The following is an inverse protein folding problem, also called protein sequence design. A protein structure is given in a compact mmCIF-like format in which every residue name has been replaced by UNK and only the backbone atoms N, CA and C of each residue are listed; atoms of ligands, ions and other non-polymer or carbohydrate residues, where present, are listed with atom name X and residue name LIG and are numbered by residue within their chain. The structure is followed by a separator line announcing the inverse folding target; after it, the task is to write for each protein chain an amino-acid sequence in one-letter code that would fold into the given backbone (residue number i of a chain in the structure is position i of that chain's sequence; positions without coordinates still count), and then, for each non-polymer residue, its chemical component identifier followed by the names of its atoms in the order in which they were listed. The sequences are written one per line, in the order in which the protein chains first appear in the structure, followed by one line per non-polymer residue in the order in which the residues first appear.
data_IF_306329837120
#
_entry.id   IF_306329837120
#
_cell.length_a   1.000
_cell.length_b   1.000
_cell.length_c   1.000
_cell.angle_alpha   90.00
_cell.angle_beta   90.00
_cell.angle_gamma   90.00
#
_symmetry.space_group_name_H-M   'P 1'
#
loop_
_entity.id
_entity.type
_entity.pdbx_description
1 polymer ?
#
# COMPACT_ATOMS: atom_id res chain seq x y z
N UNK A 1 10.65 44.97 55.61
CA UNK A 1 10.88 45.74 54.35
C UNK A 1 12.27 45.35 53.40
N UNK A 2 11.83 44.99 52.53
CA UNK A 2 12.42 44.82 51.10
C UNK A 2 11.57 43.68 49.82
N UNK A 3 12.16 44.58 49.31
CA UNK A 3 11.06 43.84 47.61
C UNK A 3 11.47 43.48 47.07
N UNK A 4 11.55 42.42 46.41
CA UNK A 4 12.37 41.11 45.59
C UNK A 4 11.44 41.60 44.19
N UNK A 5 11.56 42.21 43.20
CA UNK A 5 11.02 42.07 42.01
C UNK A 5 11.02 41.30 41.22
N UNK A 6 9.79 39.94 40.65
CA UNK A 6 9.74 39.12 39.81
C UNK A 6 10.17 39.56 38.10
N UNK A 7 11.11 39.26 37.56
CA UNK A 7 11.80 39.45 35.87
C UNK A 7 10.78 37.98 35.27
N UNK A 8 9.60 38.38 34.89
CA UNK A 8 9.25 37.81 33.76
C UNK A 8 9.80 37.80 32.68
N UNK A 9 10.46 36.30 31.99
CA UNK A 9 11.02 36.47 31.03
C UNK A 9 9.85 35.72 30.11
N UNK A 10 9.22 36.75 29.26
CA UNK A 10 8.50 36.81 28.24
C UNK A 10 9.21 35.50 26.72
N UNK A 11 8.91 34.52 26.81
CA UNK A 11 9.49 33.31 25.40
C UNK A 11 8.51 34.03 24.49
N UNK A 12 9.14 34.44 22.92
CA UNK A 12 8.67 34.92 21.82
C UNK A 12 7.80 33.59 21.31
N UNK A 13 6.50 33.57 21.38
CA UNK A 13 5.41 32.82 20.49
C UNK A 13 5.43 33.05 19.24
N UNK A 14 6.49 32.43 18.27
CA UNK A 14 6.49 32.52 16.56
C UNK A 14 5.40 31.63 16.48
N UNK A 15 4.32 32.10 16.61
CA UNK A 15 2.86 31.83 15.46
C UNK A 15 3.30 32.29 14.25
N UNK A 16 3.84 31.04 13.56
CA UNK A 16 4.71 30.68 11.95
C UNK A 16 2.39 29.94 11.69
N UNK A 17 1.93 31.11 10.97
CA UNK A 17 0.61 30.96 10.16
C UNK A 17 1.36 29.33 9.46
N UNK A 18 0.12 28.14 9.18
CA UNK A 18 0.43 27.09 8.47
C UNK A 18 0.24 27.97 7.13
N UNK A 19 1.10 27.55 6.25
CA UNK A 19 1.21 28.00 4.98
C UNK A 19 0.11 27.59 4.07
N UNK A 20 -1.40 27.83 4.11
CA UNK A 20 -2.09 26.96 3.08
C UNK A 20 -1.50 27.19 1.42
N UNK A 21 -1.34 26.17 1.24
CA UNK A 21 -1.25 26.01 0.05
C UNK A 21 -2.63 26.15 -0.59
N UNK A 22 -3.18 26.95 -2.02
CA UNK A 22 -3.97 26.90 -2.31
C UNK A 22 -4.71 25.31 -2.73
N UNK A 23 -5.71 25.15 -2.45
CA UNK A 23 -6.06 23.88 -2.73
C UNK A 23 -7.17 23.67 -3.86
N UNK A 24 -6.44 23.19 -4.77
CA UNK A 24 -7.19 23.17 -6.48
C UNK A 24 -7.87 21.38 -6.07
N UNK A 25 -9.19 21.32 -6.03
CA UNK A 25 -9.77 20.37 -6.43
C UNK A 25 -10.49 19.96 -7.63
N UNK A 26 -10.42 18.85 -8.00
CA UNK A 26 -10.93 18.11 -8.92
C UNK A 26 -12.98 18.55 -9.20
N UNK A 27 -13.15 19.18 -10.72
CA UNK A 27 -14.37 19.19 -11.06
C UNK A 27 -15.58 18.34 -10.50
N UNK A 28 -16.36 18.71 -10.29
CA UNK A 28 -17.38 17.38 -9.61
C UNK A 28 -18.54 17.24 -11.02
N UNK A 29 -18.69 16.14 -11.32
CA UNK A 29 -18.81 14.62 -10.07
C UNK A 29 -17.42 14.32 -10.12
N UNK A 30 -16.17 14.40 -9.21
CA UNK A 30 -14.84 13.74 -9.35
C UNK A 30 -14.78 13.67 -10.76
N UNK A 31 -14.32 14.00 -11.67
CA UNK A 31 -13.60 14.20 -12.72
C UNK A 31 -12.48 14.93 -13.10
N UNK A 32 -11.27 14.48 -13.17
CA UNK A 32 -10.25 15.22 -14.12
C UNK A 32 -10.27 16.28 -13.91
N UNK A 33 -9.70 17.56 -13.91
CA UNK A 33 -9.65 18.76 -14.92
C UNK A 33 -8.46 18.21 -15.46
N UNK A 34 -9.07 18.55 -16.83
CA UNK A 34 -7.41 17.86 -17.70
C UNK A 34 -6.62 19.26 -18.02
N UNK A 35 -5.16 19.30 -17.66
CA UNK A 35 -4.34 20.47 -18.83
C UNK A 35 -3.42 19.85 -19.66
N UNK A 36 -3.08 20.67 -20.12
CA UNK A 36 -1.48 20.63 -21.26
C UNK A 36 -0.60 20.60 -20.12
N UNK A 37 0.60 19.93 -20.02
CA UNK A 37 2.01 20.00 -19.66
C UNK A 37 2.16 21.32 -19.27
N UNK A 38 2.06 22.19 -20.78
CA UNK A 38 2.75 23.38 -20.60
C UNK A 38 2.15 24.54 -19.54
N UNK A 39 0.84 24.18 -19.47
CA UNK A 39 0.31 25.47 -18.94
C UNK A 39 0.40 25.33 -17.11
N UNK A 40 0.98 24.40 -16.35
CA UNK A 40 1.57 23.72 -15.63
C UNK A 40 3.07 23.38 -15.57
N UNK A 41 4.10 24.46 -16.38
CA UNK A 41 5.14 24.33 -16.11
C UNK A 41 5.59 23.10 -16.57
N UNK A 42 5.60 22.76 -17.47
CA UNK A 42 6.31 20.97 -17.59
C UNK A 42 6.33 20.69 -19.44
N UNK A 43 7.47 20.09 -19.76
CA UNK A 43 7.34 20.01 -21.51
C UNK A 43 6.39 18.29 -21.51
N UNK A 44 5.91 18.73 -22.53
CA UNK A 44 5.08 17.38 -23.00
C UNK A 44 6.16 16.74 -23.55
N UNK A 45 7.15 17.16 -24.15
CA UNK A 45 8.01 16.48 -25.22
C UNK A 45 9.07 15.53 -24.34
N UNK A 46 8.94 16.41 -22.90
CA UNK A 46 10.24 14.98 -21.85
C UNK A 46 9.26 14.53 -21.14
N UNK A 47 7.66 14.52 -20.97
CA UNK A 47 6.89 13.89 -20.09
C UNK A 47 6.45 12.61 -21.27
N UNK A 48 6.66 13.25 -22.69
CA UNK A 48 6.72 11.54 -23.45
C UNK A 48 7.56 10.75 -23.32
N UNK A 49 8.73 11.21 -23.23
CA UNK A 49 10.10 10.58 -23.05
C UNK A 49 9.67 9.42 -21.68
N UNK A 50 9.78 10.05 -20.74
CA UNK A 50 9.16 9.47 -19.47
C UNK A 50 8.06 8.23 -19.60
N UNK A 51 6.87 8.51 -19.67
CA UNK A 51 6.02 7.76 -20.15
C UNK A 51 6.69 6.51 -21.77
N UNK A 52 7.21 7.01 -22.46
CA UNK A 52 8.04 5.87 -23.42
C UNK A 52 8.86 5.14 -22.83
N UNK A 53 9.51 5.83 -21.37
CA UNK A 53 10.30 4.62 -21.07
C UNK A 53 9.48 3.71 -19.87
N UNK A 54 8.44 4.75 -19.32
CA UNK A 54 7.34 3.69 -18.34
C UNK A 54 6.99 2.41 -19.20
N UNK A 55 6.24 2.85 -20.23
CA UNK A 55 5.42 1.78 -21.02
C UNK A 55 6.67 0.97 -22.46
N UNK A 56 8.40 0.87 -22.08
CA UNK A 56 8.81 -0.15 -22.95
C UNK A 56 9.02 -1.48 -22.50
N UNK A 57 9.16 -2.25 -23.68
CA UNK A 57 8.69 -3.80 -23.44
C UNK A 57 9.16 -4.31 -22.36
N UNK A 58 9.14 -5.52 -21.36
CA UNK A 58 9.30 -5.68 -20.59
C UNK A 58 9.35 -5.31 -19.04
N UNK A 59 8.39 -3.84 -19.24
CA UNK A 59 8.20 -3.04 -18.38
C UNK A 59 6.86 -3.62 -17.23
N UNK A 60 6.25 -4.09 -18.03
CA UNK A 60 4.88 -4.92 -17.65
C UNK A 60 3.95 -3.62 -17.91
N UNK A 61 3.92 -2.43 -17.83
CA UNK A 61 3.12 -0.98 -17.05
C UNK A 61 1.74 -1.10 -17.95
N UNK A 62 0.86 -1.42 -17.34
CA UNK A 62 -0.59 -1.38 -17.72
C UNK A 62 -1.32 0.36 -17.98
N UNK A 63 -0.79 1.43 -16.93
CA UNK A 63 -1.02 2.09 -16.57
C UNK A 63 -0.06 3.23 -16.03
N UNK A 64 -0.07 4.41 -16.30
CA UNK A 64 0.85 5.53 -16.14
C UNK A 64 0.38 6.71 -15.99
N UNK A 65 0.05 8.26 -15.27
CA UNK A 65 -0.54 8.93 -15.53
C UNK A 65 -0.06 9.78 -14.33
N UNK A 66 -0.14 11.15 -14.57
CA UNK A 66 0.78 12.39 -13.55
C UNK A 66 -0.77 13.17 -13.56
N UNK A 67 -0.70 13.80 -11.89
CA UNK A 67 -1.16 14.89 -11.76
C UNK A 67 -0.54 15.99 -11.18
N UNK A 68 -1.00 17.10 -11.44
CA UNK A 68 -0.17 18.51 -11.31
C UNK A 68 -0.81 19.21 -11.32
N UNK A 69 -0.60 19.86 -10.00
CA UNK A 69 -1.38 20.95 -8.78
C UNK A 69 -2.96 20.83 -9.38
N UNK A 70 -3.36 19.54 -8.98
CA UNK A 70 -4.34 19.24 -9.40
C UNK A 70 -5.19 18.57 -10.55
N UNK A 71 -4.57 19.03 -11.80
CA UNK A 71 -4.87 18.24 -12.81
C UNK A 71 -4.29 17.21 -13.46
N UNK A 72 -5.19 16.66 -14.31
CA UNK A 72 -4.57 15.23 -15.10
C UNK A 72 -4.13 15.86 -15.70
N UNK A 73 -2.27 15.80 -16.17
CA UNK A 73 -1.14 16.71 -17.28
C UNK A 73 -1.32 15.07 -18.07
N UNK A 74 -1.00 13.95 -18.05
CA UNK A 74 -0.74 12.94 -19.26
C UNK A 74 -0.74 11.43 -18.45
N UNK A 75 -1.62 11.13 -19.07
CA UNK A 75 -1.97 9.36 -18.95
C UNK A 75 -1.72 8.61 -20.12
N UNK A 76 -0.97 7.01 -19.85
CA UNK A 76 -1.20 6.37 -20.61
C UNK A 76 -1.12 4.88 -20.33
N UNK A 77 -1.78 3.78 -21.39
CA UNK A 77 -2.61 2.60 -21.16
C UNK A 77 -1.94 1.88 -22.01
N UNK A 78 -1.89 0.58 -21.95
CA UNK A 78 -1.59 -0.68 -22.77
C UNK A 78 -2.54 -1.68 -22.01
N UNK A 79 -2.08 -2.96 -22.74
CA UNK A 79 -2.13 -4.16 -22.47
C UNK A 79 -0.40 -4.77 -22.37
N UNK A 80 -0.58 -5.81 -21.99
CA UNK A 80 1.18 -6.80 -22.03
C UNK A 80 1.29 -7.18 -23.22
N UNK A 81 2.95 -6.81 -24.22
CA UNK A 81 3.00 -7.56 -24.97
C UNK A 81 3.46 -8.86 -25.36
N UNK A 82 3.45 -8.95 -26.33
CA UNK A 82 3.22 -10.94 -27.05
C UNK A 82 5.00 -10.81 -26.55
N UNK A 83 5.63 -10.53 -26.24
CA UNK A 83 6.91 -10.81 -25.13
C UNK A 83 6.65 -10.86 -24.11
N UNK A 84 6.47 -10.16 -23.47
CA UNK A 84 5.90 -9.88 -22.10
C UNK A 84 5.04 -11.20 -21.57
N UNK A 85 3.99 -11.53 -22.49
CA UNK A 85 3.05 -12.68 -22.42
C UNK A 85 4.06 -14.12 -22.72
N UNK A 86 5.26 -14.44 -23.07
CA UNK A 86 6.28 -15.05 -23.53
C UNK A 86 6.69 -15.22 -22.06
N UNK A 87 7.43 -13.91 -21.35
CA UNK A 87 7.66 -14.38 -20.19
C UNK A 87 6.94 -14.88 -18.72
N UNK A 88 5.68 -14.86 -19.14
CA UNK A 88 4.65 -15.23 -17.96
C UNK A 88 4.56 -16.58 -18.41
N UNK A 89 4.33 -17.25 -19.34
CA UNK A 89 4.58 -18.34 -20.13
C UNK A 89 5.54 -19.38 -19.42
N UNK A 90 6.49 -18.77 -19.18
CA UNK A 90 7.91 -19.26 -18.77
C UNK A 90 7.51 -19.64 -17.64
N UNK A 91 7.02 -19.06 -16.69
CA UNK A 91 7.10 -18.82 -15.56
C UNK A 91 6.02 -19.39 -14.60
N UNK A 92 4.33 -19.33 -15.54
CA UNK A 92 3.57 -20.05 -14.82
C UNK A 92 2.68 -21.09 -15.13
N UNK A 93 3.32 -21.58 -16.80
CA UNK A 93 3.37 -22.32 -17.23
C UNK A 93 1.77 -22.58 -17.83
N UNK A 94 0.91 -21.40 -17.86
CA UNK A 94 -0.30 -21.56 -19.09
C UNK A 94 0.57 -20.64 -20.60
N UNK A 95 -0.44 -20.87 -21.55
CA UNK A 95 -0.35 -20.57 -22.65
C UNK A 95 -0.41 -19.03 -22.92
N UNK A 96 0.23 -18.84 -23.71
CA UNK A 96 0.16 -17.19 -24.45
C UNK A 96 -0.80 -16.47 -24.17
N UNK A 97 -1.74 -16.92 -25.11
CA UNK A 97 -3.55 -16.44 -25.10
C UNK A 97 -3.84 -16.09 -24.03
N UNK A 98 -3.65 -17.31 -23.19
CA UNK A 98 -4.41 -16.96 -22.10
C UNK A 98 -4.08 -15.51 -20.87
N UNK A 99 -2.88 -14.96 -21.06
CA UNK A 99 -1.96 -13.87 -20.69
C UNK A 99 -2.35 -12.82 -21.51
N UNK A 100 -2.58 -12.99 -22.80
CA UNK A 100 -2.86 -12.02 -23.71
C UNK A 100 -4.06 -11.49 -23.64
N UNK A 101 -5.12 -12.37 -22.83
CA UNK A 101 -6.63 -12.12 -23.19
C UNK A 101 -6.59 -11.53 -21.23
N UNK A 102 -6.01 -11.88 -20.19
CA UNK A 102 -6.14 -11.47 -19.19
C UNK A 102 -5.80 -9.85 -19.26
N UNK A 103 -4.64 -9.98 -19.56
CA UNK A 103 -3.94 -8.19 -19.58
C UNK A 103 -4.24 -7.73 -21.27
N UNK A 104 -5.28 -8.00 -21.96
CA UNK A 104 -5.28 -7.38 -22.47
C UNK A 104 -5.56 -5.36 -22.95
N UNK A 105 -5.90 -5.25 -23.54
CA UNK A 105 -5.77 -3.37 -23.59
C UNK A 105 -6.63 -3.05 -22.62
N UNK A 106 -6.16 -2.03 -22.11
CA UNK A 106 -5.98 -1.47 -20.77
C UNK A 106 -6.86 0.10 -21.18
N UNK A 107 -7.61 0.43 -20.32
CA UNK A 107 -7.85 2.03 -20.85
C UNK A 107 -8.51 3.30 -19.50
N UNK A 108 -8.45 3.95 -19.44
CA UNK A 108 -9.20 5.07 -17.93
C UNK A 108 -10.02 4.37 -17.17
N UNK A 109 -10.62 3.26 -17.63
CA UNK A 109 -11.84 2.48 -16.92
C UNK A 109 -11.63 1.20 -16.64
N UNK A 110 -9.90 0.66 -17.06
CA UNK A 110 -9.67 -0.49 -16.80
C UNK A 110 -9.12 -0.50 -15.52
N UNK A 111 -9.90 -1.65 -14.03
CA UNK A 111 -9.84 -1.70 -12.84
C UNK A 111 -7.95 -2.79 -12.76
N UNK A 112 -7.20 -2.55 -12.25
CA UNK A 112 -5.84 -2.80 -11.47
C UNK A 112 -6.19 -3.05 -10.21
N UNK A 113 -5.30 -4.05 -9.89
CA UNK A 113 -5.39 -4.81 -8.07
C UNK A 113 -3.89 -3.76 -7.54
N UNK A 114 -3.66 -3.40 -6.44
CA UNK A 114 -3.22 -2.66 -5.96
C UNK A 114 -2.31 -3.50 -4.92
N UNK A 115 -1.91 -4.70 -5.20
CA UNK A 115 -1.13 -5.89 -4.04
C UNK A 115 -1.09 -4.45 -2.41
N UNK A 116 0.26 -4.63 -2.15
CA UNK A 116 0.90 -3.85 -1.38
C UNK A 116 -0.08 -2.30 -0.91
N UNK A 117 0.21 -1.39 -2.16
CA UNK A 117 -0.49 -0.37 -1.90
C UNK A 117 -1.71 -0.17 -0.94
N UNK A 118 -2.32 -1.29 -0.55
CA UNK A 118 -3.76 -1.86 -0.12
C UNK A 118 -3.49 -1.26 1.90
N UNK A 119 -2.54 -1.42 1.95
CA UNK A 119 -1.72 -1.42 2.96
C UNK A 119 -1.79 0.09 3.47
N UNK A 120 -1.57 1.13 2.47
CA UNK A 120 -1.51 2.47 3.00
C UNK A 120 -3.18 3.27 2.78
N UNK A 121 -4.34 2.66 2.26
CA UNK A 121 -5.33 3.02 2.50
C UNK A 121 -5.76 2.42 3.64
N UNK A 122 -5.73 1.28 4.55
CA UNK A 122 -5.99 0.91 5.74
C UNK A 122 -5.44 1.81 6.33
N UNK A 123 -4.24 2.09 6.39
CA UNK A 123 -3.50 2.76 7.21
C UNK A 123 -4.11 4.09 7.56
N UNK A 124 -5.06 4.84 6.36
CA UNK A 124 -5.41 5.95 5.86
C UNK A 124 -6.38 5.92 6.80
N UNK A 125 -7.71 5.29 6.54
CA UNK A 125 -8.69 4.31 7.51
C UNK A 125 -8.65 4.59 8.79
N UNK A 126 -7.10 4.20 9.49
CA UNK A 126 -7.25 3.81 10.82
C UNK A 126 -7.08 5.84 11.28
N UNK A 127 -6.74 6.84 10.82
CA UNK A 127 -6.68 7.72 10.45
C UNK A 127 -7.61 8.64 10.46
N UNK A 128 -8.35 8.25 9.57
CA UNK A 128 -10.23 8.76 9.74
C UNK A 128 -10.52 8.42 10.83
N UNK A 129 -9.92 6.97 11.55
CA UNK A 129 -11.21 6.11 12.28
C UNK A 129 -10.56 7.38 13.67
N UNK A 130 -9.30 7.79 13.67
CA UNK A 130 -8.97 8.50 14.77
C UNK A 130 -9.60 9.99 14.99
N UNK A 131 -9.76 10.44 13.58
CA UNK A 131 -10.09 11.66 13.20
C UNK A 131 -11.68 11.95 13.84
N UNK A 132 -12.32 10.99 13.91
CA UNK A 132 -13.78 11.22 14.43
C UNK A 132 -13.97 10.09 15.56
N UNK A 133 -12.94 9.98 16.43
CA UNK A 133 -13.27 9.29 17.74
C UNK A 133 -13.66 7.76 17.64
N UNK A 134 -13.81 7.08 16.47
CA UNK A 134 -13.82 5.56 16.35
C UNK A 134 -12.79 4.90 16.97
N UNK A 135 -11.65 5.36 17.07
CA UNK A 135 -10.09 5.14 17.78
C UNK A 135 -9.78 6.17 18.51
N UNK A 136 -9.48 6.03 19.71
CA UNK A 136 -8.92 7.18 20.38
C UNK A 136 -7.94 7.57 20.07
N UNK A 137 -6.65 6.63 19.91
CA UNK A 137 -5.32 6.59 19.44
C UNK A 137 -4.77 5.83 18.68
N UNK A 138 -3.52 6.15 17.85
CA UNK A 138 -2.99 5.08 17.47
C UNK A 138 -1.80 4.72 18.69
N UNK A 139 -1.45 5.60 19.69
CA UNK A 139 -0.64 4.92 21.30
C UNK A 139 -1.08 4.04 22.12
N UNK A 140 -2.77 3.51 21.32
CA UNK A 140 -3.57 2.80 22.13
C UNK A 140 -2.85 1.47 21.80
N UNK A 141 -3.21 0.63 22.90
CA UNK A 141 -2.55 -0.89 23.06
C UNK A 141 -3.55 -1.20 21.75
N UNK A 142 -3.23 -2.12 21.07
CA UNK A 142 -4.33 -2.84 19.89
C UNK A 142 -4.60 -3.95 20.94
N UNK A 143 -4.84 -4.06 21.97
CA UNK A 143 -5.43 -5.26 22.52
C UNK A 143 -6.80 -4.97 23.35
N UNK A 144 -7.11 -3.53 23.17
CA UNK A 144 -8.48 -2.87 23.07
C UNK A 144 -9.33 -3.72 22.32
N UNK A 145 -8.85 -3.94 20.81
CA UNK A 145 -9.38 -4.41 20.36
C UNK A 145 -9.09 -5.77 19.65
N UNK A 146 -8.36 -6.55 19.89
CA UNK A 146 -8.01 -7.35 19.85
C UNK A 146 -7.79 -8.64 20.99
N UNK A 147 -8.73 -8.99 21.36
CA UNK A 147 -9.06 -9.68 23.19
C UNK A 147 -8.00 -10.58 23.22
N UNK A 148 -7.61 -11.26 21.51
CA UNK A 148 -7.02 -12.09 22.31
C UNK A 148 -5.44 -12.28 22.53
N UNK A 149 -4.99 -10.56 22.67
CA UNK A 149 -3.84 -10.51 22.95
C UNK A 149 -3.69 -9.94 24.59
N UNK A 150 -4.99 -9.60 25.03
CA UNK A 150 -5.18 -8.76 26.78
C UNK A 150 -4.96 -9.52 27.50
N UNK A 151 -4.47 -10.73 27.85
CA UNK A 151 -3.87 -11.70 28.94
C UNK A 151 -2.39 -12.02 28.46
N UNK A 152 -1.86 -11.44 27.79
CA UNK A 152 -0.19 -11.75 27.28
C UNK A 152 0.62 -10.57 27.04
N UNK A 153 1.85 -10.91 27.12
CA UNK A 153 2.91 -9.51 26.77
C UNK A 153 1.90 -8.85 25.44
N UNK A 154 1.86 -9.44 24.16
CA UNK A 154 0.79 -8.84 23.19
C UNK A 154 -0.10 -7.71 23.32
N UNK A 155 -0.29 -7.64 24.91
CA UNK A 155 -0.99 -6.21 25.47
C UNK A 155 -0.34 -5.00 24.94
N UNK A 156 1.06 -5.65 25.46
CA UNK A 156 1.92 -4.05 25.45
C UNK A 156 1.68 -3.77 23.83
N UNK A 157 1.15 -4.65 22.70
CA UNK A 157 1.48 -3.92 20.98
C UNK A 157 0.48 -2.61 20.77
N UNK A 158 1.10 -1.50 20.69
CA UNK A 158 0.33 -0.37 20.16
C UNK A 158 -0.37 -0.70 18.95
N UNK A 159 -1.59 0.66 18.43
CA UNK A 159 -1.94 0.41 17.25
C UNK A 159 -0.75 0.83 15.99
N UNK A 160 0.21 1.63 16.53
CA UNK A 160 1.01 2.73 16.10
C UNK A 160 2.53 1.57 15.68
N UNK A 161 2.55 0.71 16.46
CA UNK A 161 3.82 -0.54 16.37
C UNK A 161 3.20 -1.36 15.17
N UNK A 162 2.26 -1.96 14.96
CA UNK A 162 1.14 -1.98 13.91
C UNK A 162 1.48 -1.03 12.72
N UNK A 163 1.28 -0.33 12.62
CA UNK A 163 0.90 0.64 11.89
C UNK A 163 2.39 0.69 10.83
N UNK A 164 3.32 0.39 11.52
CA UNK A 164 5.27 0.96 11.38
C UNK A 164 5.68 -0.58 11.18
N UNK A 165 4.98 -1.80 11.38
CA UNK A 165 5.14 -2.83 11.68
C UNK A 165 6.68 -3.12 11.65
N UNK A 166 6.34 -2.96 13.69
CA UNK A 166 7.08 -3.19 14.48
C UNK A 166 6.38 -3.73 15.60
N UNK A 167 5.19 -4.50 14.75
CA UNK A 167 4.59 -5.52 16.37
C UNK A 167 5.32 -6.36 16.99
N UNK A 168 6.42 -6.95 16.54
CA UNK A 168 7.03 -7.50 16.97
C UNK A 168 6.74 -9.16 17.27
N UNK A 169 5.54 -9.53 16.63
CA UNK A 169 4.73 -10.96 16.07
C UNK A 169 5.62 -11.60 15.31
N UNK A 170 5.68 -12.88 15.86
CA UNK A 170 6.49 -14.33 14.64
C UNK A 170 5.85 -13.95 13.46
N UNK A 171 6.80 -14.05 12.22
CA UNK A 171 6.19 -13.83 10.79
C UNK A 171 4.99 -15.60 10.48
N UNK A 172 4.50 -15.58 9.99
CA UNK A 172 3.77 -16.60 9.36
C UNK A 172 4.70 -17.38 7.97
N UNK A 173 5.27 -18.37 8.06
CA UNK A 173 6.08 -18.79 7.16
C UNK A 173 5.24 -20.43 6.75
N UNK A 174 5.60 -21.07 5.29
CA UNK A 174 4.97 -22.14 4.67
C UNK A 174 6.73 -23.39 5.13
N UNK A 175 5.56 -24.13 6.07
CA UNK A 175 6.49 -25.43 6.07
C UNK A 175 6.01 -26.43 5.06
N UNK A 176 6.99 -26.54 4.27
CA UNK A 176 7.16 -27.31 3.33
C UNK A 176 7.21 -28.95 3.47
N UNK A 177 7.71 -29.26 4.78
CA UNK A 177 7.94 -30.82 5.12
C UNK A 177 6.60 -31.02 5.95
N UNK A 178 5.83 -30.42 6.39
CA UNK A 178 4.80 -30.19 6.91
C UNK A 178 3.26 -30.12 6.09
N UNK A 179 3.86 -29.08 4.68
CA UNK A 179 2.71 -28.71 3.90
C UNK A 179 1.87 -27.62 4.63
N UNK A 180 2.11 -26.77 5.17
CA UNK A 180 1.06 -26.37 6.24
C UNK A 180 1.56 -24.45 6.90
N UNK A 181 0.91 -23.92 6.35
CA UNK A 181 1.35 -22.62 7.21
C UNK A 181 1.96 -22.45 8.84
N UNK A 182 2.65 -22.06 9.33
CA UNK A 182 3.02 -21.89 10.93
C UNK A 182 4.20 -20.85 10.81
N UNK A 183 3.99 -20.27 12.07
CA UNK A 183 4.85 -19.50 12.63
C UNK A 183 6.39 -19.78 12.05
N UNK A 184 7.13 -19.06 11.67
CA UNK A 184 8.67 -19.63 11.07
C UNK A 184 9.38 -19.57 12.24
N UNK A 185 10.08 -20.79 12.10
CA UNK A 185 10.63 -21.45 13.36
C UNK A 185 12.40 -21.92 12.33
N UNK A 186 13.03 -21.92 12.99
CA UNK A 186 14.57 -22.84 12.24
C UNK A 186 14.13 -24.33 11.64
N UNK A 187 14.81 -24.31 10.24
CA UNK A 187 14.47 -25.01 9.62
C UNK A 187 12.62 -24.82 8.46
N UNK A 188 11.85 -23.86 9.01
CA UNK A 188 10.74 -23.73 8.22
C UNK A 188 11.48 -22.87 6.73
N UNK A 189 10.92 -22.71 5.59
CA UNK A 189 11.62 -22.26 4.75
C UNK A 189 11.24 -20.68 4.99
N UNK A 190 12.33 -19.70 4.88
CA UNK A 190 11.36 -18.74 5.69
C UNK A 190 11.63 -17.73 4.23
N UNK A 191 10.24 -17.51 4.04
CA UNK A 191 9.86 -16.49 2.65
C UNK A 191 9.39 -15.11 3.90
N UNK A 192 9.53 -14.40 2.60
CA UNK A 192 9.08 -12.76 2.85
C UNK A 192 7.04 -13.08 2.87
N UNK A 193 6.76 -12.19 4.13
CA UNK A 193 5.52 -12.08 4.89
C UNK A 193 4.19 -12.61 3.40
N UNK A 194 4.51 -12.97 2.14
CA UNK A 194 3.50 -13.30 1.35
C UNK A 194 2.71 -14.83 1.65
N UNK A 195 3.28 -15.76 2.05
CA UNK A 195 2.95 -16.98 2.47
C UNK A 195 1.47 -17.27 3.26
N UNK A 196 0.91 -15.91 3.90
CA UNK A 196 -0.44 -16.47 4.62
C UNK A 196 -1.48 -16.43 3.33
N UNK A 197 -1.22 -16.29 2.05
CA UNK A 197 -2.09 -15.96 0.80
C UNK A 197 -2.41 -17.58 0.95
N UNK A 198 -2.10 -18.76 1.30
CA UNK A 198 -2.18 -20.19 1.07
C UNK A 198 -2.91 -20.67 2.42
N UNK A 199 -3.61 -19.80 3.22
CA UNK A 199 -4.50 -19.62 3.95
C UNK A 199 -5.92 -20.01 3.95
N UNK A 200 -6.62 -20.68 4.26
CA UNK A 200 -8.36 -20.49 4.25
C UNK A 200 -8.93 -19.83 5.20
N UNK A 201 -8.11 -19.35 6.38
CA UNK A 201 -8.60 -18.22 7.00
C UNK A 201 -7.15 -17.13 7.66
N UNK A 202 -7.26 -16.32 6.86
CA UNK A 202 -5.84 -15.42 6.66
C UNK A 202 -5.89 -14.50 7.92
N UNK A 203 -6.90 -14.40 8.68
CA UNK A 203 -7.30 -13.56 10.27
C UNK A 203 -6.93 -14.12 11.17
N UNK A 204 -7.40 -15.59 11.11
CA UNK A 204 -6.86 -16.14 12.44
C UNK A 204 -5.66 -16.61 12.36
N UNK A 205 -4.72 -17.00 11.49
CA UNK A 205 -3.65 -17.09 11.65
C UNK A 205 -2.95 -15.74 11.90
N UNK A 206 -3.07 -14.77 11.46
CA UNK A 206 -2.82 -13.31 11.92
C UNK A 206 -2.40 -12.61 13.10
N UNK A 207 -4.10 -13.33 13.87
CA UNK A 207 -4.31 -12.71 15.25
C UNK A 207 -3.82 -13.93 16.11
N UNK A 208 -3.43 -15.16 15.90
CA UNK A 208 -2.89 -15.85 16.80
C UNK A 208 -0.93 -16.40 16.94
N UNK A 209 -0.41 -15.21 16.37
CA UNK A 209 1.01 -14.92 16.06
C UNK A 209 1.23 -15.09 17.49
N UNK A 210 2.46 -15.59 18.18
CA UNK A 210 3.17 -14.97 19.24
C UNK A 210 4.17 -13.85 19.42
N UNK A 211 4.35 -13.01 19.98
CA UNK A 211 5.73 -12.53 20.41
C UNK A 211 6.71 -13.16 20.24
N UNK A 212 7.62 -12.37 19.03
CA UNK A 212 9.09 -13.23 19.19
C UNK A 212 9.88 -13.16 20.42
N UNK A 213 10.92 -13.72 20.37
CA UNK A 213 11.76 -13.41 21.83
C UNK A 213 12.67 -12.39 21.24
N UNK A 214 12.83 -11.54 22.42
CA UNK A 214 13.69 -10.39 22.32
C UNK A 214 15.38 -10.88 22.51
N UNK A 215 16.09 -10.45 21.94
CA UNK A 215 17.49 -10.34 22.33
C UNK A 215 18.21 -11.62 21.79
N UNK A 216 17.80 -12.15 20.82
CA UNK A 216 18.23 -13.30 19.90
C UNK A 216 17.85 -13.07 18.73
N UNK A 217 18.94 -13.99 17.76
CA UNK A 217 18.64 -14.17 16.58
C UNK A 217 17.49 -15.17 16.37
N UNK A 218 16.44 -14.64 15.12
CA UNK A 218 15.49 -15.57 14.50
C UNK A 218 16.24 -15.78 12.98
N UNK A 219 15.95 -17.25 12.40
CA UNK A 219 15.77 -17.33 11.01
C UNK A 219 15.15 -16.15 10.21
N UNK A 220 13.96 -15.79 10.20
CA UNK A 220 13.04 -14.91 9.81
C UNK A 220 13.60 -13.26 9.78
N UNK A 221 15.09 -13.34 10.69
CA UNK A 221 14.88 -12.03 10.76
C UNK A 221 16.49 -11.38 9.89
N UNK A 222 16.34 -10.67 8.92
CA UNK A 222 17.66 -10.08 8.18
C UNK A 222 18.13 -11.43 7.50
N UNK A 223 19.51 -11.73 7.53
CA UNK A 223 19.69 -13.00 6.99
C UNK A 223 19.95 -14.40 8.45
N UNK A 224 19.19 -14.13 9.43
CA UNK A 224 19.62 -15.01 9.78
C UNK A 224 20.48 -14.84 11.64
N UNK A 225 21.57 -13.88 11.20
CA UNK A 225 22.22 -14.07 12.21
C UNK A 225 22.44 -12.44 13.13
N UNK A 226 21.47 -11.60 12.87
CA UNK A 226 21.45 -10.66 13.09
C UNK A 226 20.37 -10.56 14.79
N UNK A 227 20.81 -9.80 15.59
CA UNK A 227 19.96 -10.05 17.03
C UNK A 227 18.62 -9.49 16.74
N UNK A 228 18.04 -9.75 17.23
CA UNK A 228 16.38 -9.23 16.86
C UNK A 228 16.23 -8.65 18.06
N UNK A 229 15.52 -7.38 18.08
CA UNK A 229 15.07 -6.63 19.30
C UNK A 229 13.10 -6.43 19.04
N UNK A 230 12.75 -6.47 20.17
CA UNK A 230 11.31 -6.09 19.62
C UNK A 230 10.90 -5.03 19.62
N UNK A 231 10.59 -4.12 18.54
CA UNK A 231 10.05 -2.94 17.95
C UNK A 231 11.11 -3.11 16.83
N UNK A 232 11.85 -3.99 16.66
CA UNK A 232 12.72 -3.90 14.81
C UNK A 232 11.50 -3.99 13.83
N UNK A 233 11.84 -3.06 12.83
CA UNK A 233 11.21 -3.61 11.78
C UNK A 233 10.93 -4.48 10.90
N UNK A 234 10.05 -5.25 10.58
CA UNK A 234 9.66 -6.38 9.89
C UNK A 234 8.44 -6.53 9.24
N UNK A 235 8.34 -6.20 7.91
CA UNK A 235 7.52 -5.80 6.89
C UNK A 235 6.44 -7.53 7.35
N UNK A 236 5.08 -7.03 7.33
CA UNK A 236 4.16 -8.38 7.75
C UNK A 236 3.10 -8.08 7.08
N UNK A 237 2.27 -8.60 6.29
CA UNK A 237 0.92 -8.83 5.62
C UNK A 237 0.11 -8.93 6.89
N UNK A 238 0.51 -9.63 7.39
CA UNK A 238 -0.60 -9.93 8.96
C UNK A 238 -0.80 -8.99 9.57
N UNK A 239 0.13 -8.01 9.94
CA UNK A 239 -0.04 -6.39 10.39
C UNK A 239 -1.06 -5.72 10.17
N UNK A 240 -1.05 -5.89 8.68
CA UNK A 240 -2.07 -4.88 7.96
C UNK A 240 -3.56 -5.53 8.39
N UNK A 241 -3.74 -6.74 8.04
CA UNK A 241 -4.81 -7.96 7.84
C UNK A 241 -5.49 -8.01 9.56
N UNK A 242 -4.59 -7.47 10.83
CA UNK A 242 -5.36 -7.27 11.90
C UNK A 242 -5.71 -5.31 12.25
N UNK A 243 -4.72 -4.84 11.23
CA UNK A 243 -5.56 -3.17 11.30
C UNK A 243 -6.59 -2.96 10.65
N UNK A 244 -7.53 -3.57 9.98
CA UNK A 244 -8.56 -3.78 9.08
C UNK A 244 -9.30 -4.74 10.54
N UNK A 245 -8.96 -5.82 11.20
CA UNK A 245 -9.84 -6.08 11.84
C UNK A 245 -10.27 -5.23 13.28
N UNK A 246 -9.25 -4.73 13.53
CA UNK A 246 -8.99 -3.09 14.64
C UNK A 246 -9.83 -2.05 13.85
N UNK A 247 -10.61 -1.72 12.91
CA UNK A 247 -11.69 -1.23 11.78
C UNK A 247 -12.59 -1.76 12.63
N UNK A 248 -13.04 -2.94 12.16
CA UNK A 248 -13.85 -3.73 12.24
C UNK A 248 -14.19 -3.64 13.96
N UNK A 249 -13.99 -4.35 14.78
CA UNK A 249 -13.83 -4.33 15.96
C UNK A 249 -14.62 -2.57 16.93
N UNK A 250 -13.84 -2.24 16.34
CA UNK A 250 -13.91 -0.36 16.90
C UNK A 250 -15.15 -0.13 16.25
N UNK A 251 -15.31 -0.12 15.10
CA UNK A 251 -16.72 0.47 13.96
C UNK A 251 -17.86 -0.24 14.16
N UNK A 252 -18.27 -1.75 13.96
CA UNK A 252 -18.73 -2.47 13.59
C UNK A 252 -19.15 -2.84 12.35
N UNK A 253 -18.00 -2.24 11.14
CA UNK A 253 -18.02 -2.43 9.82
C UNK A 253 -16.80 -3.09 9.26
N UNK A 254 -16.97 -4.06 8.11
CA UNK A 254 -15.78 -4.57 7.77
C UNK A 254 -15.13 -3.04 7.18
N UNK A 255 -14.02 -3.17 6.50
CA UNK A 255 -12.69 -2.36 6.29
C UNK A 255 -13.82 -1.99 4.44
N UNK A 256 -14.28 -2.66 3.94
CA UNK A 256 -15.17 -2.38 2.43
C UNK A 256 -15.89 -1.21 3.03
N UNK A 257 -16.66 -1.69 3.99
CA UNK A 257 -18.29 -0.94 4.54
C UNK A 257 -17.43 0.16 5.13
N UNK A 258 -16.59 0.36 5.69
CA UNK A 258 -16.11 1.67 6.64
C UNK A 258 -15.43 2.51 5.79
N UNK A 259 -14.64 2.26 4.51
CA UNK A 259 -14.00 2.66 3.59
C UNK A 259 -14.55 3.38 2.40
N UNK A 260 -15.93 2.57 2.06
CA UNK A 260 -17.15 3.35 0.76
C UNK A 260 -17.77 4.77 2.05
N UNK A 261 -18.04 4.16 3.21
CA UNK A 261 -18.67 5.38 3.83
C UNK A 261 -17.76 6.85 3.98
N UNK A 262 -16.88 6.12 4.72
CA UNK A 262 -16.10 7.51 5.48
C UNK A 262 -14.79 7.83 4.20
N UNK A 263 -14.46 7.22 3.45
CA UNK A 263 -13.37 7.45 2.48
C UNK A 263 -13.80 8.20 0.83
N UNK A 264 -14.16 6.39 0.03
CA UNK A 264 -14.53 6.26 -0.96
C UNK A 264 -15.61 7.15 -1.74
N UNK A 265 -16.86 7.28 -0.82
CA UNK A 265 -17.78 8.02 -1.41
C UNK A 265 -17.21 9.34 -1.27
N UNK A 266 -16.88 9.92 -0.41
CA UNK A 266 -16.42 11.25 -0.15
C UNK A 266 -15.35 11.22 -1.25
N UNK A 267 -14.26 11.24 -2.00
CA UNK A 267 -13.26 11.39 -2.33
C UNK A 267 -13.77 10.86 -4.06
N UNK A 268 -14.94 10.18 -4.22
CA UNK A 268 -15.57 9.68 -5.48
C UNK A 268 -14.44 8.46 -6.14
N UNK A 269 -13.80 7.63 -5.23
CA UNK A 269 -13.45 6.52 -5.73
C UNK A 269 -14.22 5.42 -5.80
N UNK A 270 -14.02 4.21 -6.91
CA UNK A 270 -14.70 2.90 -6.41
C UNK A 270 -13.71 1.63 -6.30
N UNK A 271 -13.64 1.29 -5.09
CA UNK A 271 -13.17 0.53 -5.24
C UNK A 271 -13.37 -0.59 -4.48
N UNK A 272 -12.75 -1.93 -4.37
CA UNK A 272 -13.13 -3.30 -4.05
C UNK A 272 -12.27 -3.88 -3.83
N UNK A 273 -11.80 -4.66 -2.33
CA UNK A 273 -10.98 -5.66 -1.16
C UNK A 273 -11.28 -7.05 -2.20
N UNK A 274 -10.40 -7.66 -2.28
CA UNK A 274 -10.39 -9.14 -2.06
C UNK A 274 -11.10 -9.81 -0.95
N UNK A 275 -11.35 -10.92 -1.17
CA UNK A 275 -11.38 -11.90 0.32
C UNK A 275 -10.78 -13.43 -0.33
N UNK A 276 -9.93 -14.23 1.07
CA UNK A 276 -9.75 -14.94 1.37
C UNK A 276 -11.33 -16.34 1.45
N UNK A 277 -10.62 -17.46 1.70
CA UNK A 277 -11.78 -18.27 1.95
C UNK A 277 -11.93 -19.35 3.36
N UNK A 278 -12.78 -18.66 3.91
CA UNK A 278 -12.45 -18.95 5.62
C UNK A 278 -13.15 -20.46 5.25
N UNK A 279 -13.72 -21.18 4.63
CA UNK A 279 -14.04 -22.51 4.87
C UNK A 279 -14.98 -22.51 2.93
N UNK A 280 -14.83 -23.94 2.58
CA UNK A 280 -15.73 -24.41 1.59
C UNK A 280 -17.06 -23.95 1.60
N UNK A 281 -18.18 -23.48 0.97
CA UNK A 281 -19.36 -23.16 1.54
C UNK A 281 -19.62 -21.75 1.71
N UNK A 282 -18.83 -21.11 3.05
CA UNK A 282 -19.37 -19.63 3.53
C UNK A 282 -18.83 -18.62 2.66
N UNK A 283 -19.65 -17.34 2.70
CA UNK A 283 -19.66 -16.33 1.39
C UNK A 283 -19.28 -15.18 2.37
N UNK A 284 -18.44 -15.39 3.18
CA UNK A 284 -18.00 -14.53 4.47
C UNK A 284 -16.57 -15.02 4.63
N UNK A 285 -15.69 -14.70 3.19
CA UNK A 285 -14.25 -14.31 3.78
C UNK A 285 -13.79 -13.13 4.37
N UNK A 286 -12.60 -13.45 4.96
CA UNK A 286 -11.80 -11.66 5.62
C UNK A 286 -11.67 -11.26 4.23
N UNK A 287 -11.76 -9.75 3.60
CA UNK A 287 -11.16 -8.93 3.46
C UNK A 287 -9.82 -8.94 3.35
N UNK A 288 -8.93 -8.66 2.65
CA UNK A 288 -7.78 -8.30 2.49
C UNK A 288 -6.90 -7.88 2.86
N UNK A 289 -7.06 -7.02 3.73
CA UNK A 289 -6.88 -5.58 4.41
C UNK A 289 -5.30 -5.11 3.51
N UNK A 290 -4.23 -5.73 3.69
CA UNK A 290 -2.54 -5.83 3.32
C UNK A 290 -2.57 -6.02 1.47
N UNK A 291 -3.94 -6.67 0.72
CA UNK A 291 -3.49 -6.06 -0.55
C UNK A 291 -4.81 -6.46 -1.43
N UNK A 292 -4.76 -6.40 -2.61
CA UNK A 292 -5.64 -6.70 -3.66
C UNK A 292 -7.06 -5.30 -3.48
N UNK A 293 -6.78 -4.07 -3.33
CA UNK A 293 -7.96 -3.56 -3.64
C UNK A 293 -7.99 -3.26 -5.38
N UNK A 294 -8.68 -3.61 -5.70
CA UNK A 294 -9.32 -2.87 -7.10
C UNK A 294 -9.80 -1.88 -7.32
N UNK A 295 -9.10 -1.25 -8.03
CA UNK A 295 -9.69 0.18 -8.43
C UNK A 295 -9.25 0.58 -9.81
N UNK A 296 -9.95 1.62 -10.20
CA UNK A 296 -9.02 2.41 -11.50
C UNK A 296 -7.93 3.38 -11.48
N UNK A 297 -6.75 3.46 -12.64
CA UNK A 297 -5.42 3.82 -11.84
C UNK A 297 -6.32 5.92 -11.74
N UNK A 298 -6.88 6.38 -12.14
CA UNK A 298 -7.43 7.88 -11.94
C UNK A 298 -7.73 7.65 -10.58
N UNK A 299 -8.77 6.58 -10.05
CA UNK A 299 -9.01 6.36 -8.77
C UNK A 299 -7.51 6.61 -7.35
N UNK A 300 -6.93 5.51 -7.73
CA UNK A 300 -5.47 5.74 -7.10
C UNK A 300 -5.26 6.93 -7.10
N UNK A 301 -5.09 7.62 -8.29
CA UNK A 301 -4.48 8.87 -7.93
C UNK A 301 -5.36 10.03 -7.27
N UNK A 302 -6.72 9.75 -7.06
CA UNK A 302 -7.40 10.79 -6.18
C UNK A 302 -6.65 10.50 -4.68
N UNK A 303 -6.53 9.53 -4.48
CA UNK A 303 -6.15 8.98 -2.87
C UNK A 303 -4.90 9.81 -2.93
N UNK A 304 -3.92 9.16 -3.89
CA UNK A 304 -2.52 10.39 -3.97
C UNK A 304 -2.61 12.27 -3.44
N UNK A 305 -3.69 12.70 -4.19
CA UNK A 305 -4.07 13.90 -4.48
C UNK A 305 -4.51 14.00 -2.85
N UNK A 306 -5.68 13.90 -2.63
CA UNK A 306 -6.19 13.77 -1.23
C UNK A 306 -5.01 13.79 0.18
N UNK A 307 -3.68 13.18 -0.50
CA UNK A 307 -2.80 13.10 0.35
C UNK A 307 -2.56 13.96 0.68
N UNK A 308 -1.74 14.83 -0.64
CA UNK A 308 -1.15 15.94 -1.75
C UNK A 308 -1.68 17.34 -0.26
N UNK A 309 -3.10 17.28 -0.55
CA UNK A 309 -3.95 18.29 0.19
C UNK A 309 -3.87 18.42 1.88
N UNK A 310 -3.19 17.19 2.24
CA UNK A 310 -3.01 17.21 3.42
C UNK A 310 -4.37 16.47 4.25
N UNK A 311 -4.94 15.57 3.53
CA UNK A 311 -5.94 14.79 4.24
C UNK A 311 -7.62 15.15 4.03
N UNK A 312 -7.98 16.49 3.09
CA UNK A 312 -8.68 17.70 2.94
C UNK A 312 -9.26 17.22 1.28
N UNK A 313 -10.88 16.90 1.63
CA UNK A 313 -11.23 16.77 0.10
C UNK A 313 -12.28 17.78 -0.17
N UNK A 314 -12.49 18.61 -1.30
CA UNK A 314 -13.79 19.70 -1.56
C UNK A 314 -13.89 20.14 0.00
N UNK A 315 -13.05 20.21 0.22
CA UNK A 315 -13.24 21.59 2.05
C UNK A 315 -13.41 20.48 3.04
N UNK A 316 -13.80 19.23 3.26
CA UNK A 316 -14.10 17.73 4.10
C UNK A 316 -13.06 17.37 4.46
N UNK A 317 -12.52 17.57 5.83
CA UNK A 317 -11.43 17.03 6.32
C UNK A 317 -12.21 15.41 6.61
N UNK A 318 -10.65 14.36 5.76
CA UNK A 318 -10.88 13.15 5.82
C UNK A 318 -10.24 12.54 6.90
N UNK A 319 -9.42 12.94 7.38
CA UNK A 319 -8.07 13.13 8.64
C UNK A 319 -7.47 14.29 9.07
N UNK A 320 -7.11 14.29 10.31
CA UNK A 320 -5.98 14.82 10.76
C UNK A 320 -5.48 15.27 10.11
N UNK A 321 -4.52 16.99 9.67
CA UNK A 321 -3.61 17.38 9.36
C UNK A 321 -2.31 16.45 9.69
N UNK A 322 -2.21 16.69 11.25
CA UNK A 322 -0.85 15.56 11.79
C UNK A 322 -0.98 14.17 11.47
N UNK A 323 -1.91 13.62 11.01
CA UNK A 323 -1.66 12.11 10.63
C UNK A 323 -0.58 12.17 9.16
N UNK A 324 -1.38 13.39 8.43
CA UNK A 324 -0.73 12.85 6.63
C UNK A 324 0.51 13.81 7.14
N UNK A 325 0.69 15.11 7.71
CA UNK A 325 2.22 15.56 8.48
C UNK A 325 3.18 14.04 8.45
N UNK A 326 2.67 13.31 9.44
CA UNK A 326 3.35 12.47 10.01
C UNK A 326 3.69 11.29 8.82
N UNK A 327 3.16 11.11 7.56
CA UNK A 327 3.11 10.26 6.88
C UNK A 327 4.25 11.26 6.01
N UNK A 328 4.30 12.57 5.68
CA UNK A 328 5.04 13.26 4.88
C UNK A 328 6.49 13.34 5.59
N UNK A 329 6.28 13.39 6.70
CA UNK A 329 7.67 13.37 7.82
C UNK A 329 8.58 11.94 8.00
N UNK A 330 8.16 10.96 6.74
CA UNK A 330 8.42 9.74 6.84
C UNK A 330 10.10 10.05 6.71
N UNK A 331 10.92 9.06 7.03
CA UNK A 331 12.55 8.93 7.00
C UNK A 331 12.57 7.80 6.11
N UNK A 332 11.90 6.89 6.09
CA UNK A 332 12.27 5.38 5.35
C UNK A 332 10.99 4.60 5.37
N UNK A 333 10.06 3.93 6.36
CA UNK A 333 8.84 3.34 6.24
C UNK A 333 8.16 3.54 7.62
N UNK A 334 7.16 3.97 7.19
CA UNK A 334 5.84 4.15 8.38
C UNK A 334 4.93 4.45 8.23
N UNK A 335 3.69 4.50 9.14
CA UNK A 335 2.36 4.28 9.17
C UNK A 335 1.65 3.66 7.66
N UNK A 336 2.27 2.65 7.34
CA UNK A 336 2.14 1.80 6.23
C UNK A 336 2.55 2.59 4.71
N UNK A 337 3.60 3.79 4.67
CA UNK A 337 4.39 3.87 3.89
C UNK A 337 5.18 3.49 3.42
N UNK A 338 5.82 4.04 2.15
CA UNK A 338 7.53 4.44 1.77
C UNK A 338 7.85 5.47 2.07
N UNK A 339 9.38 5.97 2.01
CA UNK A 339 9.82 6.86 1.04
C UNK A 339 10.57 5.77 -0.20
N UNK A 340 10.48 6.55 -1.26
CA UNK A 340 10.97 5.57 -2.62
C UNK A 340 12.50 5.30 -2.86
N UNK A 341 12.92 6.28 -1.94
CA UNK A 341 14.60 6.43 -1.76
C UNK A 341 14.83 5.25 -0.77
N UNK A 342 13.86 5.07 0.19
CA UNK A 342 14.40 3.65 1.32
C UNK A 342 13.92 2.17 0.75
N UNK A 343 13.68 2.19 -0.18
CA UNK A 343 13.33 1.16 -1.00
C UNK A 343 14.23 0.65 -2.10
N UNK A 344 14.36 1.75 -2.64
CA UNK A 344 15.09 1.40 -3.99
C UNK A 344 16.67 2.39 -3.71
N UNK A 345 17.60 1.87 -2.41
CA UNK A 345 18.49 2.70 -2.62
C UNK A 345 19.69 2.94 -3.52
N UNK A 346 19.67 2.25 -4.71
CA UNK A 346 20.76 2.40 -5.68
C UNK A 346 20.67 3.04 -6.24
N UNK A 347 20.00 4.40 -6.14
CA UNK A 347 20.01 5.56 -7.15
C UNK A 347 20.99 6.65 -6.37
N UNK A 348 21.69 7.20 -6.26
CA UNK A 348 22.45 8.08 -5.69
C UNK A 348 21.39 9.80 -5.98
N UNK A 349 20.93 9.89 -6.51
CA UNK A 349 20.03 11.02 -7.16
C UNK A 349 18.52 10.86 -6.40
N UNK A 350 18.23 10.12 -5.77
CA UNK A 350 16.90 9.95 -5.30
C UNK A 350 16.18 10.89 -4.45
N UNK A 351 15.36 11.45 -4.65
CA UNK A 351 14.58 12.39 -3.64
C UNK A 351 14.08 11.82 -2.81
N UNK A 352 14.22 11.77 -1.84
CA UNK A 352 13.66 11.36 -0.36
C UNK A 352 12.13 11.61 0.64
N UNK A 353 12.49 13.30 0.02
CA UNK A 353 11.41 13.96 -0.10
C UNK A 353 9.35 13.23 -0.46
N UNK A 354 10.21 12.07 -1.08
CA UNK A 354 8.88 11.47 -2.44
C UNK A 354 8.31 10.18 -1.06
N UNK A 355 7.33 10.33 -0.48
CA UNK A 355 6.24 9.46 -0.50
C UNK A 355 5.60 8.50 -1.34
N UNK A 356 5.86 7.35 -1.04
CA UNK A 356 5.02 6.18 -1.76
C UNK A 356 4.31 5.15 -1.26
N UNK A 357 3.30 4.95 -1.64
CA UNK A 357 2.72 3.20 -1.65
C UNK A 357 3.16 2.84 -2.60
N UNK A 358 4.03 1.14 -2.16
CA UNK A 358 4.51 0.29 -3.25
C UNK A 358 3.56 -1.28 -2.94
N UNK A 359 3.17 -1.36 -3.63
CA UNK A 359 2.82 -2.53 -4.51
C UNK A 359 3.58 -3.79 -5.27
N UNK A 360 3.81 -5.07 -4.78
CA UNK A 360 4.21 -6.39 -5.66
C UNK A 360 3.75 -5.34 -6.91
N UNK A 361 4.86 -6.38 -8.09
CA UNK A 361 4.90 -6.23 -9.21
C UNK A 361 4.88 -4.45 -9.95
N UNK A 362 5.36 -3.49 -8.97
CA UNK A 362 5.21 -2.42 -8.86
C UNK A 362 3.66 -1.56 -9.03
N UNK A 363 3.15 -1.69 -8.46
CA UNK A 363 1.55 -0.80 -8.03
C UNK A 363 2.73 0.31 -7.04
N UNK A 364 2.50 1.64 -7.87
CA UNK A 364 2.84 3.19 -7.07
C UNK A 364 1.77 4.03 -7.11
N UNK A 365 1.99 4.70 -6.06
CA UNK A 365 1.08 5.97 -5.93
C UNK A 365 2.63 7.24 -5.62
N UNK A 366 3.01 7.64 -5.98
CA UNK A 366 4.06 8.26 -5.30
C UNK A 366 3.78 9.85 -5.33
N UNK A 367 4.08 10.50 -4.49
CA UNK A 367 3.44 11.83 -3.71
C UNK A 367 4.88 12.68 -3.16
N UNK A 368 4.76 13.80 -4.19
CA UNK A 368 5.95 14.69 -4.41
C UNK A 368 4.99 15.88 -3.55
N UNK A 369 5.15 16.13 -2.52
CA UNK A 369 4.17 17.52 -1.30
C UNK A 369 5.39 18.36 -1.76
N UNK A 370 6.39 19.08 -2.24
CA UNK A 370 7.00 19.88 -2.45
C UNK A 370 6.88 20.48 -3.82
N UNK A 371 6.19 19.52 -4.84
CA UNK A 371 6.26 19.89 -6.64
C UNK A 371 4.99 19.69 -6.75
N UNK A 372 3.71 19.57 -5.40
CA UNK A 372 2.66 19.37 -6.34
C UNK A 372 2.49 17.92 -7.25
N UNK A 373 3.03 16.95 -7.03
CA UNK A 373 3.16 16.01 -8.29
C UNK A 373 1.78 14.86 -7.26
N UNK A 374 1.54 14.11 -8.14
CA UNK A 374 1.13 13.02 -7.86
C UNK A 374 1.38 11.74 -9.15
N UNK A 375 2.18 11.02 -8.72
CA UNK A 375 2.55 9.94 -9.85
C UNK A 375 1.73 8.45 -10.19
N UNK A 376 1.00 7.77 -10.81
CA UNK A 376 0.35 7.06 -10.50
C UNK A 376 1.19 5.74 -11.69
N UNK A 377 1.87 4.20 -11.42
CA UNK A 377 1.88 3.45 -11.96
C UNK A 377 1.20 2.42 -11.74
N UNK A 378 0.58 1.48 -12.43
CA UNK A 378 0.52 0.27 -12.79
C UNK A 378 1.01 -0.67 -13.47
N UNK A 379 0.96 -1.82 -13.19
CA UNK A 379 1.66 -2.75 -13.59
C UNK A 379 0.53 -3.91 -13.70
N UNK A 380 0.91 -5.13 -14.59
CA UNK A 380 0.35 -6.19 -14.35
C UNK A 380 0.36 -6.70 -12.95
N UNK A 381 -0.85 -7.25 -12.39
CA UNK A 381 -0.41 -8.26 -10.99
C UNK A 381 -0.28 -9.81 -11.79
N UNK A 382 0.32 -10.41 -11.00
CA UNK A 382 0.81 -11.35 -11.18
C UNK A 382 -0.03 -12.80 -10.43
N UNK A 383 -1.03 -13.30 -11.46
CA UNK A 383 -1.92 -13.67 -10.77
C UNK A 383 -1.29 -15.28 -9.91
N UNK A 384 -2.08 -15.71 -8.94
CA UNK A 384 -1.51 -16.53 -7.93
C UNK A 384 -2.14 -17.69 -8.08
N UNK A 385 -1.39 -18.87 -8.47
CA UNK A 385 -1.49 -20.08 -9.17
C UNK A 385 -1.33 -20.91 -8.39
N UNK A 386 -1.74 -22.08 -7.95
CA UNK A 386 -1.74 -23.60 -7.93
C UNK A 386 -1.78 -24.54 -8.75
N UNK A 387 -1.06 -24.88 -8.86
CA UNK A 387 -1.40 -26.34 -9.83
C UNK A 387 -1.85 -27.13 -9.39
N UNK A 388 -1.84 -27.37 -7.79
CA UNK A 388 -2.62 -28.95 -7.21
C UNK A 388 -3.74 -28.00 -5.95
N UNK A 389 -4.05 -26.51 -5.72
CA UNK A 389 -5.00 -26.19 -5.06
C UNK A 389 -5.78 -25.29 -5.43
N UNK A 390 -6.97 -25.80 -4.69
CA UNK A 390 -7.73 -24.30 -4.85
C UNK A 390 -7.31 -22.84 -4.88
N UNK A 391 -7.18 -21.99 -5.22
CA UNK A 391 -6.87 -20.48 -4.93
C UNK A 391 -7.54 -19.68 -3.66
N UNK A 392 -6.66 -19.71 -2.54
CA UNK A 392 -7.59 -19.11 -1.23
C UNK A 392 -7.95 -17.96 -1.31
N UNK A 393 -7.79 -16.91 -2.28
CA UNK A 393 -8.44 -15.63 -2.13
C UNK A 393 -9.18 -15.22 -3.54
N UNK A 394 -10.20 -14.67 -3.17
CA UNK A 394 -11.32 -14.52 -4.03
C UNK A 394 -11.95 -12.97 -4.47
N UNK A 395 -11.75 -12.91 -6.17
CA UNK A 395 -12.18 -11.28 -6.14
C UNK A 395 -13.25 -11.08 -5.46
N UNK A 396 -13.52 -9.60 -5.19
CA UNK A 396 -14.98 -9.33 -5.23
C UNK A 396 -15.02 -7.67 -5.34
N UNK A 397 -16.48 -7.31 -5.46
CA UNK A 397 -17.90 -8.40 -6.43
C UNK A 397 -16.98 -8.30 -7.79
N UNK A 398 -17.68 -9.43 -8.27
CA UNK A 398 -16.74 -9.34 -9.97
C UNK A 398 -16.07 -10.37 -10.49
N UNK A 399 -16.35 -11.27 -10.80
CA UNK A 399 -16.79 -12.47 -11.16
C UNK A 399 -15.32 -12.12 -12.64
N UNK A 400 -13.93 -12.04 -11.65
CA UNK A 400 -13.17 -12.77 -13.13
C UNK A 400 -13.44 -14.35 -12.30
N UNK A 401 -14.37 -15.11 -13.27
CA UNK A 401 -14.61 -16.42 -12.40
C UNK A 401 -13.37 -17.34 -12.31
N UNK A 402 -13.11 -17.18 -11.17
CA UNK A 402 -12.23 -17.67 -9.88
C UNK A 402 -12.22 -19.08 -10.25
N UNK A 403 -12.49 -20.09 -10.60
CA UNK A 403 -12.77 -21.46 -10.51
C UNK A 403 -11.34 -21.70 -11.62
N UNK A 404 -10.22 -20.70 -12.71
CA UNK A 404 -9.10 -21.10 -13.00
C UNK A 404 -8.11 -20.30 -12.27
N UNK A 405 -7.93 -19.86 -11.01
CA UNK A 405 -6.88 -19.26 -10.53
C UNK A 405 -6.17 -20.46 -9.80
N UNK A 406 -4.69 -20.79 -10.28
CA UNK A 406 -4.13 -21.40 -9.41
C UNK A 406 -3.08 -21.15 -8.77
N UNK A 407 -2.31 -21.10 -7.85
CA UNK A 407 -1.61 -20.85 -6.81
C UNK A 407 -0.22 -21.59 -7.60
N UNK A 408 0.40 -20.64 -7.89
CA UNK A 408 2.27 -21.83 -8.20
C UNK A 408 2.80 -21.53 -7.23
N UNK A 409 3.67 -22.41 -6.51
CA UNK A 409 4.50 -22.34 -5.60
C UNK A 409 5.84 -20.81 -5.52
N UNK A 410 5.83 -20.39 -4.33
CA UNK A 410 6.29 -18.80 -5.01
C UNK A 410 7.87 -19.02 -5.12
N UNK A 411 8.38 -20.18 -5.46
CA UNK A 411 9.72 -20.03 -6.21
C UNK A 411 10.26 -19.79 -7.52
N UNK A 412 8.73 -19.03 -8.35
CA UNK A 412 9.63 -18.77 -9.64
C UNK A 412 8.51 -17.20 -9.41
N UNK A 413 7.67 -16.44 -8.76
CA UNK A 413 6.83 -15.35 -8.86
C UNK A 413 7.56 -14.20 -8.20
N UNK A 414 7.77 -13.43 -9.26
CA UNK A 414 7.41 -12.10 -8.44
C UNK A 414 8.88 -11.60 -8.28
N UNK A 415 10.50 -12.36 -9.12
CA UNK A 415 11.68 -11.97 -8.50
C UNK A 415 12.18 -11.25 -9.69
N UNK A 416 11.58 -10.94 -11.20
CA UNK A 416 11.95 -10.58 -12.15
C UNK A 416 11.08 -9.80 -13.25
N UNK A 417 9.71 -10.02 -13.04
CA UNK A 417 8.39 -9.20 -13.80
C UNK A 417 8.88 -7.88 -14.22
N UNK A 418 9.46 -6.68 -13.06
CA UNK A 418 9.42 -5.90 -13.15
C UNK A 418 11.10 -5.19 -13.51
N UNK A 419 12.10 -6.27 -14.48
CA UNK A 419 13.34 -6.11 -14.09
C UNK A 419 13.61 -4.67 -15.53
N UNK A 420 12.79 -4.27 -16.12
CA UNK A 420 13.26 -3.28 -17.19
C UNK A 420 12.61 -1.92 -16.17
N UNK A 421 12.07 -1.88 -15.48
CA UNK A 421 11.19 -0.82 -14.74
C UNK A 421 12.10 -0.22 -13.52
N UNK A 422 12.78 0.66 -13.38
CA UNK A 422 12.89 1.20 -11.75
C UNK A 422 12.07 2.45 -11.69
N UNK A 423 11.30 2.65 -10.65
CA UNK A 423 10.26 4.15 -10.31
C UNK A 423 11.45 4.96 -10.04
N UNK A 424 12.34 5.21 -9.33
CA UNK A 424 13.01 6.43 -9.26
C UNK A 424 13.50 6.86 -10.77
N UNK A 425 14.05 6.00 -11.64
CA UNK A 425 14.44 6.74 -12.56
C UNK A 425 13.23 7.54 -13.82
N UNK A 426 12.24 6.53 -13.26
CA UNK A 426 10.82 6.92 -14.06
C UNK A 426 10.47 8.55 -13.61
N UNK A 427 10.82 8.38 -11.84
CA UNK A 427 10.41 9.78 -11.60
C UNK A 427 11.64 11.07 -11.83
N UNK A 428 12.67 10.69 -11.95
CA UNK A 428 13.92 11.49 -12.52
C UNK A 428 13.17 12.01 -13.51
N UNK A 429 13.01 11.21 -14.69
CA UNK A 429 12.43 11.52 -16.07
C UNK A 429 11.63 12.61 -16.11
N UNK A 430 10.53 12.65 -15.33
CA UNK A 430 8.83 13.64 -14.67
C UNK A 430 9.50 14.62 -14.27
N UNK A 431 10.77 14.86 -13.48
CA UNK A 431 11.39 16.00 -12.75
C UNK A 431 11.92 16.84 -13.62
N UNK A 432 12.61 16.24 -14.36
CA UNK A 432 13.46 16.58 -16.42
C UNK A 432 12.38 17.11 -16.99
N UNK A 433 10.76 17.41 -16.94
CA UNK A 433 10.20 17.38 -17.40
C UNK A 433 9.62 19.19 -17.31
N UNK A 434 10.13 19.28 -15.60
CA UNK A 434 9.91 20.51 -15.03
C UNK A 434 10.36 21.73 -15.47
N UNK A 435 10.10 22.95 -16.20
CA UNK A 435 10.63 23.98 -16.63
C UNK A 435 11.34 24.55 -15.60
#
# INVERSE_FOLDING_TARGET
MISCGGGSSSSPSSTEKPVTLPVIYPSHPYVWDEATPESVGMSSAKLSQAFDYAMQDGSFTQAALIIKDGKLIHERYRGITDSEANLLVASVGRDQNFFLNLFSSRDRDSLVTSWSTSKSFVSFLIGIAVSNGTISSINDSASIYINEWSTDDRSSITIKNILDMRSGLVPICFDFLNNELAECSSGAAVSSGGNIVYSDDQLSKCINRSLAEDGVTHPWYSDGGTIYHRGDFKYSNCDTMVLGEIIFRASGQDIQTYAEYNLFSKIGISATWWKDFVSQGQSNGNLLAYCCLDSTSRDFAKFGHMLLLGGIWEGSIQSHNSYVEAIRGLESYGLQFWTICARYTTNLNCDESIISTIGLDGQYIMIDFNRNIVVVRNSLYQPIFNASQEMKMKLFPGDLSQSNWLATPPSGLGANINTNFNPTEFYSLILDAIN
#
